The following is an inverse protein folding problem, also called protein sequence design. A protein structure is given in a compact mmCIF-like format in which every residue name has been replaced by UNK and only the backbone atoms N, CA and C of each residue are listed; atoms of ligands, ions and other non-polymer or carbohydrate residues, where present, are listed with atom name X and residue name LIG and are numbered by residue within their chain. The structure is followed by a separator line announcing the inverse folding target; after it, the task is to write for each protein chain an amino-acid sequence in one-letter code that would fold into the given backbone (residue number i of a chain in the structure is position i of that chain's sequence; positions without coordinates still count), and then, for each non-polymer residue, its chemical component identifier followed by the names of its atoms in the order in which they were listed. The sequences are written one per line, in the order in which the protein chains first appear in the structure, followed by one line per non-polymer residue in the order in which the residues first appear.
data_IF_027591528006
#
_entry.id   IF_027591528006
#
_cell.length_a   1.000
_cell.length_b   1.000
_cell.length_c   1.000
_cell.angle_alpha   90.00
_cell.angle_beta   90.00
_cell.angle_gamma   90.00
#
_symmetry.space_group_name_H-M   'P 1'
#
loop_
_entity.id
_entity.type
_entity.pdbx_description
1 polymer ?
#
# COMPACT_ATOMS: atom_id res chain seq x y z
N UNK A 1 5.88 16.84 -3.78
CA UNK A 1 4.32 16.80 -3.22
C UNK A 1 4.28 15.41 -3.91
N UNK A 2 3.64 14.33 -3.03
CA UNK A 2 3.32 13.32 -3.52
C UNK A 2 1.64 13.01 -3.31
N UNK A 3 0.99 12.31 -4.29
CA UNK A 3 -0.42 11.90 -4.69
C UNK A 3 -1.19 10.76 -4.53
N UNK A 4 -1.70 9.95 -3.32
CA UNK A 4 -2.09 8.52 -3.77
C UNK A 4 -2.71 8.31 -4.69
N UNK A 5 -2.42 7.84 -6.10
CA UNK A 5 -3.40 7.47 -7.02
C UNK A 5 -3.88 5.43 -6.79
N UNK A 6 -5.12 5.39 -6.30
CA UNK A 6 -5.56 4.04 -6.07
C UNK A 6 -5.74 3.83 -7.56
N UNK A 7 -5.17 2.52 -7.90
CA UNK A 7 -5.24 1.82 -9.10
C UNK A 7 -5.71 0.44 -8.72
N UNK A 8 -6.77 -0.10 -10.36
CA UNK A 8 -6.76 -1.61 -10.38
C UNK A 8 -5.70 -2.24 -11.16
N UNK A 9 -4.94 -3.11 -11.16
CA UNK A 9 -4.28 -4.01 -12.24
C UNK A 9 -5.31 -5.12 -12.72
N UNK A 10 -5.27 -4.79 -14.14
CA UNK A 10 -6.23 -5.38 -15.07
C UNK A 10 -5.62 -5.55 -16.37
N UNK A 11 -5.27 -7.15 -16.83
CA UNK A 11 -4.53 -7.66 -17.94
C UNK A 11 -2.92 -6.77 -18.18
N UNK A 12 -2.29 -6.42 -17.07
CA UNK A 12 -0.81 -6.09 -17.03
C UNK A 12 -0.94 -4.59 -16.96
N UNK A 13 -1.93 -3.67 -16.74
CA UNK A 13 -2.34 -2.53 -17.20
C UNK A 13 -2.63 -1.90 -15.51
N UNK A 14 -1.67 -0.67 -14.66
CA UNK A 14 -2.63 -0.38 -13.65
C UNK A 14 -3.27 0.82 -13.84
N UNK A 15 -4.93 0.70 -13.93
CA UNK A 15 -5.69 1.33 -14.13
C UNK A 15 -6.45 2.15 -12.75
N UNK A 16 -6.40 3.31 -12.26
CA UNK A 16 -6.73 4.18 -11.73
C UNK A 16 -8.12 4.15 -11.92
N UNK A 17 -8.72 4.37 -10.13
CA UNK A 17 -10.05 4.28 -10.18
C UNK A 17 -10.77 5.54 -10.03
N UNK A 18 -9.91 6.68 -9.93
CA UNK A 18 -10.56 7.95 -10.43
C UNK A 18 -9.40 8.71 -11.31
N UNK A 19 -9.67 9.92 -11.86
CA UNK A 19 -8.87 10.65 -12.84
C UNK A 19 -7.48 11.09 -12.26
N UNK A 20 -6.87 11.28 -12.57
CA UNK A 20 -5.57 11.92 -11.78
C UNK A 20 -5.09 12.77 -13.08
N UNK A 21 -4.54 14.13 -12.45
CA UNK A 21 -4.13 14.99 -12.99
C UNK A 21 -2.53 15.19 -13.57
N UNK A 22 -1.97 14.07 -14.28
CA UNK A 22 -0.53 13.93 -15.07
C UNK A 22 -1.14 14.76 -16.43
N UNK A 23 0.39 15.00 -17.19
CA UNK A 23 0.65 14.99 -18.60
C UNK A 23 1.07 13.94 -19.10
N UNK A 24 0.98 13.77 -20.32
CA UNK A 24 1.85 13.06 -21.40
C UNK A 24 3.08 12.96 -21.18
N UNK A 25 3.38 11.48 -20.65
CA UNK A 25 5.16 11.25 -20.73
C UNK A 25 5.63 11.42 -19.71
N UNK A 26 4.64 11.98 -18.17
CA UNK A 26 5.02 11.99 -17.14
C UNK A 26 5.17 11.08 -16.32
N UNK A 27 6.78 10.85 -16.12
CA UNK A 27 7.38 9.74 -15.20
C UNK A 27 6.67 9.72 -13.93
N UNK A 28 6.04 8.72 -13.14
CA UNK A 28 5.81 8.18 -11.83
C UNK A 28 6.48 7.04 -10.92
N UNK A 29 6.95 6.86 -9.91
CA UNK A 29 7.06 6.21 -8.99
C UNK A 29 5.90 5.11 -8.46
N UNK A 30 5.89 4.01 -8.38
CA UNK A 30 4.82 3.01 -8.25
C UNK A 30 5.24 2.11 -6.76
N UNK A 31 4.53 2.46 -5.73
CA UNK A 31 4.86 1.34 -4.30
C UNK A 31 3.45 0.06 -4.47
N UNK A 32 4.22 -0.68 -4.70
CA UNK A 32 3.37 -1.67 -4.43
C UNK A 32 3.36 -2.60 -2.99
N UNK A 33 2.32 -2.29 -2.36
CA UNK A 33 2.15 -2.99 -1.20
C UNK A 33 1.76 -4.35 -1.67
N UNK A 34 2.39 -5.61 -1.26
CA UNK A 34 2.06 -7.36 -1.30
C UNK A 34 1.72 -7.26 -0.09
N UNK A 35 0.44 -8.31 0.18
CA UNK A 35 -0.07 -8.44 1.20
C UNK A 35 0.83 -8.99 2.65
N UNK A 36 0.78 -8.01 3.80
CA UNK A 36 1.66 -8.23 4.85
C UNK A 36 1.33 -9.95 5.89
N UNK A 37 0.45 -10.63 4.94
CA UNK A 37 -0.15 -11.86 5.59
C UNK A 37 1.26 -12.98 6.25
N UNK A 38 2.46 -13.04 5.33
CA UNK A 38 3.56 -13.34 5.57
C UNK A 38 4.37 -12.82 6.95
N UNK A 39 4.37 -11.25 7.46
CA UNK A 39 4.69 -10.45 8.47
C UNK A 39 3.46 -11.04 10.00
N UNK A 40 2.28 -10.61 9.42
CA UNK A 40 1.30 -10.91 10.13
C UNK A 40 1.03 -12.45 10.83
N UNK A 41 1.74 -13.04 10.44
CA UNK A 41 1.21 -14.78 10.75
C UNK A 41 2.47 -15.00 11.87
N UNK A 42 3.34 -13.83 11.68
CA UNK A 42 4.89 -13.93 12.65
C UNK A 42 4.18 -13.39 13.83
N UNK A 43 3.60 -12.10 13.86
CA UNK A 43 3.29 -11.54 14.71
C UNK A 43 2.34 -11.85 15.98
N UNK A 44 1.23 -12.37 14.84
CA UNK A 44 0.28 -13.10 16.16
C UNK A 44 1.19 -14.12 16.99
N UNK A 45 1.83 -14.82 16.55
CA UNK A 45 2.78 -15.88 17.25
C UNK A 45 2.83 -15.49 18.56
N UNK A 46 3.57 -14.37 18.49
CA UNK A 46 4.21 -13.28 19.34
C UNK A 46 3.33 -12.36 20.25
N UNK A 47 2.37 -12.28 20.03
CA UNK A 47 1.37 -10.96 20.45
C UNK A 47 0.02 -11.46 19.59
N UNK A 48 -0.61 -12.85 20.60
CA UNK A 48 -1.85 -13.13 20.19
C UNK A 48 -3.32 -11.94 20.44
N UNK A 49 -2.66 -10.96 21.48
CA UNK A 49 -4.02 -9.95 21.50
C UNK A 49 -4.20 -9.20 20.38
N UNK A 50 -3.17 -9.04 19.47
CA UNK A 50 -3.50 -8.08 18.19
C UNK A 50 -4.29 -8.32 17.14
N UNK A 51 -5.58 -7.83 16.70
CA UNK A 51 -6.34 -7.69 15.96
C UNK A 51 -5.47 -7.78 14.57
N UNK A 52 -6.16 -8.19 13.53
CA UNK A 52 -5.61 -8.11 12.12
C UNK A 52 -5.80 -6.89 11.64
N UNK A 53 -6.80 -5.62 12.01
CA UNK A 53 -6.88 -4.60 11.66
C UNK A 53 -6.12 -3.34 12.19
N UNK A 54 -5.52 -3.92 13.74
CA UNK A 54 -4.56 -3.38 14.38
C UNK A 54 -2.98 -2.92 13.59
N UNK A 55 -2.86 -4.73 13.24
CA UNK A 55 -1.31 -4.58 12.63
C UNK A 55 -1.63 -4.19 11.10
N UNK A 56 -2.66 -3.76 10.45
CA UNK A 56 -3.09 -3.41 9.08
C UNK A 56 -2.91 -2.09 9.05
N UNK A 57 -3.35 -1.19 10.24
CA UNK A 57 -3.15 0.17 10.38
C UNK A 57 -1.84 0.66 10.86
N UNK A 58 -1.27 0.06 11.60
CA UNK A 58 0.06 0.30 12.00
C UNK A 58 0.67 0.44 10.92
N UNK A 59 1.29 -0.82 9.89
CA UNK A 59 1.94 -0.96 8.88
C UNK A 59 1.68 0.57 7.86
N UNK A 60 -0.03 0.64 7.90
CA UNK A 60 -0.62 1.36 6.73
C UNK A 60 0.12 2.77 7.36
N UNK A 61 -0.02 3.40 8.61
CA UNK A 61 0.62 4.52 9.01
C UNK A 61 2.28 4.54 8.67
N UNK A 62 3.39 3.35 8.68
CA UNK A 62 4.61 3.28 8.84
C UNK A 62 5.02 3.57 7.41
N UNK A 63 4.34 3.11 6.22
CA UNK A 63 4.27 3.31 4.73
C UNK A 63 3.68 4.39 3.97
N UNK A 64 2.67 4.78 5.01
CA UNK A 64 2.27 6.70 4.76
C UNK A 64 3.61 7.43 5.34
N UNK A 65 4.36 6.94 6.08
CA UNK A 65 4.90 8.19 7.13
C UNK A 65 6.18 8.35 5.69
N UNK A 66 6.27 7.42 4.51
CA UNK A 66 7.53 7.35 4.06
C UNK A 66 8.98 7.13 5.13
N UNK A 67 8.90 6.19 5.82
CA UNK A 67 10.41 5.75 7.24
C UNK A 67 10.64 5.27 5.72
N UNK A 68 12.15 5.69 5.75
CA UNK A 68 13.24 4.83 4.48
C UNK A 68 13.27 3.36 5.46
#
# INVERSE_FOLDING_TARGET
MSIRVRARFEGGVLRPLEEVDLREGEEVELIIRRSVTAVYGALLRRRPELSREEVEAVIGEIEDEGVP
#
